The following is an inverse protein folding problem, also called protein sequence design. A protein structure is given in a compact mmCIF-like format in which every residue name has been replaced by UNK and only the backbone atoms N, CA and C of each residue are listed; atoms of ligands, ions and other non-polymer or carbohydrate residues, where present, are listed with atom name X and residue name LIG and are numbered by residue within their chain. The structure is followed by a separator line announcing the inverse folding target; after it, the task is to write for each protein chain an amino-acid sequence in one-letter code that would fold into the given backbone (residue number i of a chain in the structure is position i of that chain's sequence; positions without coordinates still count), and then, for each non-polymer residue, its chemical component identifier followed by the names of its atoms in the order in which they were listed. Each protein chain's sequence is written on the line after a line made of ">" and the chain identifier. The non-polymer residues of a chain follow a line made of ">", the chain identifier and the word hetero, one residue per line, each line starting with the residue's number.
data_IF_624914112350
#
_entry.id   IF_624914112350
#
_cell.length_a   1.000
_cell.length_b   1.000
_cell.length_c   1.000
_cell.angle_alpha   90.00
_cell.angle_beta   90.00
_cell.angle_gamma   90.00
#
_symmetry.space_group_name_H-M   'P 1'
#
loop_
_entity.id
_entity.type
_entity.pdbx_description
1 polymer ?
#
# COMPACT_ATOMS: atom_id res chain seq x y z
N UNK A 1 -10.91 17.85 74.23
CA UNK A 1 -10.88 17.43 73.03
C UNK A 1 -12.04 16.44 72.72
N UNK A 2 -13.10 16.79 72.18
CA UNK A 2 -13.28 17.33 70.97
C UNK A 2 -14.14 16.24 70.25
N UNK A 3 -14.89 16.10 69.77
CA UNK A 3 -16.00 16.44 69.02
C UNK A 3 -16.03 15.67 67.44
N UNK A 4 -16.78 15.32 66.78
CA UNK A 4 -18.47 14.91 66.78
C UNK A 4 -19.00 14.19 66.14
N UNK A 5 -20.02 13.70 66.09
CA UNK A 5 -21.25 13.19 65.76
C UNK A 5 -21.48 13.55 64.54
N UNK A 6 -21.50 12.72 63.29
CA UNK A 6 -21.91 13.28 61.81
C UNK A 6 -23.47 13.08 61.74
N UNK A 7 -24.19 14.37 62.00
CA UNK A 7 -25.69 13.84 61.68
C UNK A 7 -25.82 14.01 59.63
N UNK A 8 -26.86 13.98 59.61
CA UNK A 8 -27.52 14.04 57.62
C UNK A 8 -28.05 15.23 58.19
N UNK A 9 -27.31 16.46 57.09
CA UNK A 9 -28.24 17.38 57.32
C UNK A 9 -29.03 17.66 55.79
N UNK A 10 -29.99 18.21 55.69
CA UNK A 10 -31.22 18.91 54.89
C UNK A 10 -31.03 20.01 54.19
N UNK A 11 -30.67 20.24 52.46
CA UNK A 11 -30.36 21.29 52.17
C UNK A 11 -31.21 21.39 50.87
N UNK A 12 -32.17 22.00 50.13
CA UNK A 12 -32.76 21.93 49.08
C UNK A 12 -33.03 23.65 49.35
N UNK A 13 -33.46 24.75 48.84
CA UNK A 13 -33.25 24.71 47.13
C UNK A 13 -33.00 25.65 46.91
N UNK A 14 -31.81 25.96 45.35
CA UNK A 14 -31.68 27.20 44.74
C UNK A 14 -32.26 26.89 43.48
N UNK A 15 -33.06 27.50 43.04
CA UNK A 15 -34.05 27.37 41.93
C UNK A 15 -33.47 28.91 41.00
N UNK A 16 -32.82 28.35 40.16
CA UNK A 16 -32.31 29.89 39.26
C UNK A 16 -33.53 30.17 37.87
N UNK A 17 -34.48 31.00 38.41
CA UNK A 17 -35.66 31.66 36.96
C UNK A 17 -34.86 31.75 35.96
N UNK A 18 -35.78 31.02 35.19
CA UNK A 18 -36.08 31.17 33.63
C UNK A 18 -35.02 32.56 33.33
N UNK A 19 -34.44 31.11 32.38
CA UNK A 19 -33.96 31.80 30.47
C UNK A 19 -34.71 30.78 30.06
N UNK A 20 -35.83 31.88 29.21
CA UNK A 20 -36.52 31.44 28.28
C UNK A 20 -35.43 31.33 26.94
N UNK A 21 -36.15 30.71 25.83
CA UNK A 21 -35.29 30.03 24.54
C UNK A 21 -35.38 31.42 23.51
N UNK A 22 -34.33 32.23 23.29
CA UNK A 22 -34.62 33.04 22.01
C UNK A 22 -34.94 31.83 21.22
N UNK A 23 -36.15 32.47 20.56
CA UNK A 23 -36.32 32.45 18.70
C UNK A 23 -35.93 32.63 18.17
N UNK A 24 -35.47 32.58 16.80
CA UNK A 24 -34.38 32.86 15.78
C UNK A 24 -35.16 33.68 14.75
N UNK A 25 -34.45 34.75 14.11
CA UNK A 25 -36.07 35.59 13.28
C UNK A 25 -35.70 35.31 11.79
N UNK A 26 -36.47 35.94 11.33
CA UNK A 26 -37.18 35.60 9.79
C UNK A 26 -35.67 36.08 9.08
N UNK A 27 -35.80 35.11 7.82
CA UNK A 27 -34.53 35.34 6.96
C UNK A 27 -35.10 35.70 5.48
N UNK A 28 -34.85 37.11 5.10
CA UNK A 28 -35.25 37.46 3.66
C UNK A 28 -34.77 36.78 2.94
N UNK A 29 -35.93 36.71 1.75
CA UNK A 29 -35.95 36.05 0.16
C UNK A 29 -35.15 36.88 -0.60
N UNK A 30 -33.81 36.53 -1.22
CA UNK A 30 -33.29 37.21 -2.73
C UNK A 30 -33.34 35.87 -3.67
N UNK A 31 -34.03 36.22 -4.63
CA UNK A 31 -34.14 34.80 -6.05
C UNK A 31 -33.28 35.78 -6.72
N UNK A 32 -32.59 34.93 -7.16
CA UNK A 32 -31.71 34.70 -9.23
C UNK A 32 -30.39 35.15 -9.58
N UNK A 33 -29.95 34.16 -10.02
CA UNK A 33 -28.24 34.32 -10.27
C UNK A 33 -27.78 32.95 -11.22
N UNK A 34 -28.57 32.78 -12.50
CA UNK A 34 -28.32 31.77 -13.44
C UNK A 34 -26.61 31.91 -13.96
N UNK A 35 -25.88 30.69 -14.34
CA UNK A 35 -24.53 30.30 -15.17
C UNK A 35 -23.77 29.80 -14.85
N UNK A 36 -23.87 28.65 -15.90
CA UNK A 36 -22.75 27.71 -16.55
C UNK A 36 -22.02 26.82 -16.21
N UNK A 37 -21.67 25.25 -16.70
CA UNK A 37 -20.31 24.95 -16.58
C UNK A 37 -20.22 23.63 -15.76
N UNK A 38 -20.65 22.13 -16.73
CA UNK A 38 -19.92 21.57 -17.10
C UNK A 38 -19.53 20.38 -15.68
N UNK A 39 -19.36 19.00 -16.74
CA UNK A 39 -19.82 17.43 -15.96
C UNK A 39 -18.52 17.42 -15.20
N UNK A 40 -19.33 17.17 -13.92
CA UNK A 40 -17.48 16.37 -12.68
C UNK A 40 -18.09 15.12 -12.48
N UNK A 41 -18.93 14.24 -13.42
CA UNK A 41 -19.15 12.92 -13.19
C UNK A 41 -17.96 11.67 -13.84
N UNK A 42 -16.84 12.61 -14.75
CA UNK A 42 -16.23 12.09 -15.47
C UNK A 42 -14.61 11.47 -14.79
N UNK A 43 -14.41 12.73 -13.61
CA UNK A 43 -13.28 12.62 -13.27
C UNK A 43 -12.73 11.29 -12.08
N UNK A 44 -13.99 10.63 -11.57
CA UNK A 44 -13.91 9.38 -10.53
C UNK A 44 -14.19 8.38 -11.45
N UNK A 45 -14.31 8.06 -12.64
CA UNK A 45 -14.19 7.04 -13.13
C UNK A 45 -12.99 6.27 -13.76
N UNK A 46 -12.09 7.70 -13.90
CA UNK A 46 -10.54 7.08 -14.42
C UNK A 46 -9.41 6.94 -13.08
N UNK A 47 -10.05 7.12 -11.93
CA UNK A 47 -8.70 7.24 -11.14
C UNK A 47 -9.14 5.96 -10.53
N UNK A 48 -10.31 4.99 -10.59
CA UNK A 48 -10.49 3.39 -10.08
C UNK A 48 -9.91 2.47 -11.05
N UNK A 49 -9.75 2.88 -12.87
CA UNK A 49 -9.20 2.07 -13.36
C UNK A 49 -7.48 2.35 -13.18
N UNK A 50 -6.85 3.30 -13.24
CA UNK A 50 -5.33 3.42 -12.75
C UNK A 50 -5.03 2.67 -11.50
N UNK A 51 -5.90 2.29 -10.00
CA UNK A 51 -5.59 1.62 -9.83
C UNK A 51 -5.32 0.51 -9.31
N UNK A 52 -6.09 0.19 -10.71
CA UNK A 52 -6.27 -1.80 -11.05
C UNK A 52 -4.85 -2.23 -11.47
N UNK A 53 -3.83 -0.85 -12.38
CA UNK A 53 -2.50 -0.77 -13.23
C UNK A 53 -1.43 -1.33 -12.63
N UNK A 54 -1.26 -1.53 -10.92
CA UNK A 54 -0.22 -1.59 -9.92
C UNK A 54 -0.35 -2.64 -8.90
N UNK A 55 -1.01 -3.39 -9.48
CA UNK A 55 -1.05 -5.01 -8.40
C UNK A 55 -0.75 -5.82 -10.02
N UNK A 56 0.31 -5.79 -10.53
CA UNK A 56 0.99 -6.90 -11.17
C UNK A 56 1.62 -7.95 -10.73
N UNK A 57 1.42 -8.77 -10.37
CA UNK A 57 2.24 -10.11 -10.01
C UNK A 57 3.48 -10.36 -10.46
N UNK A 58 4.54 -10.08 -10.09
CA UNK A 58 5.40 -10.18 -10.74
C UNK A 58 6.03 -11.58 -11.74
N UNK A 59 5.86 -11.71 -12.79
CA UNK A 59 5.61 -13.04 -13.42
C UNK A 59 6.91 -13.25 -13.58
N UNK A 60 7.19 -14.70 -12.67
CA UNK A 60 8.72 -15.21 -12.35
C UNK A 60 8.17 -16.49 -13.57
N UNK A 61 9.52 -16.46 -14.73
CA UNK A 61 9.00 -17.57 -15.82
C UNK A 61 9.77 -18.53 -15.01
N UNK A 62 8.35 -19.87 -14.88
CA UNK A 62 8.97 -20.59 -14.55
C UNK A 62 9.28 -21.50 -16.35
N UNK A 63 10.65 -22.14 -16.97
CA UNK A 63 10.87 -22.25 -17.77
C UNK A 63 10.68 -24.17 -17.77
N UNK A 64 10.30 -24.70 -18.38
CA UNK A 64 9.80 -26.14 -17.96
C UNK A 64 11.30 -26.58 -18.82
N UNK A 65 11.86 -27.32 -17.80
CA UNK A 65 13.57 -28.15 -19.13
C UNK A 65 13.40 -29.72 -18.54
N UNK A 66 12.37 -30.39 -19.72
CA UNK A 66 12.09 -31.91 -19.45
C UNK A 66 13.62 -32.16 -20.36
N UNK A 67 15.04 -32.72 -19.97
CA UNK A 67 15.61 -33.54 -20.03
C UNK A 67 15.18 -35.17 -20.12
N UNK A 68 15.42 -35.82 -20.86
CA UNK A 68 15.38 -37.41 -21.48
C UNK A 68 16.68 -37.60 -21.84
N UNK A 69 17.11 -38.65 -20.47
CA UNK A 69 18.45 -39.15 -20.83
C UNK A 69 18.17 -40.94 -20.80
N UNK A 70 18.61 -41.02 -22.72
CA UNK A 70 18.48 -42.48 -22.48
C UNK A 70 20.03 -42.83 -22.49
N UNK A 71 20.31 -43.97 -21.77
CA UNK A 71 21.95 -44.62 -21.38
C UNK A 71 21.77 -45.74 -22.20
N UNK A 72 22.90 -45.06 -23.02
CA UNK A 72 23.79 -46.36 -24.06
C UNK A 72 24.66 -46.92 -23.19
N UNK A 73 24.70 -48.57 -23.89
CA UNK A 73 25.94 -49.10 -23.32
C UNK A 73 27.41 -48.73 -23.14
N UNK A 74 28.16 -49.42 -22.60
CA UNK A 74 29.72 -49.10 -22.80
C UNK A 74 30.18 -50.09 -24.12
N UNK A 75 30.76 -49.65 -24.68
CA UNK A 75 31.20 -50.63 -25.74
C UNK A 75 32.53 -51.22 -25.23
N UNK A 76 33.31 -52.29 -24.91
CA UNK A 76 34.66 -53.26 -24.85
C UNK A 76 35.72 -52.52 -25.54
N UNK A 77 37.13 -52.45 -24.62
CA UNK A 77 37.99 -51.97 -25.54
C UNK A 77 38.65 -52.97 -26.40
N UNK A 78 39.29 -52.52 -27.29
CA UNK A 78 40.49 -53.31 -28.45
C UNK A 78 41.93 -52.86 -28.02
N UNK A 79 42.07 -54.11 -28.25
CA UNK A 79 43.49 -54.53 -27.85
C UNK A 79 44.56 -53.48 -28.19
N UNK A 80 45.63 -53.06 -27.33
CA UNK A 80 46.59 -52.08 -27.11
C UNK A 80 47.96 -52.61 -28.31
N UNK A 81 48.17 -52.26 -29.37
CA UNK A 81 49.54 -52.08 -30.18
C UNK A 81 50.30 -52.00 -30.01
N UNK A 82 51.61 -52.84 -29.19
CA UNK A 82 52.60 -52.55 -28.85
C UNK A 82 53.80 -51.41 -29.12
N UNK A 83 53.90 -50.25 -28.90
CA UNK A 83 54.79 -49.37 -29.85
C UNK A 83 56.26 -49.90 -29.48
N UNK A 84 57.18 -50.20 -30.68
CA UNK A 84 58.36 -50.00 -30.03
C UNK A 84 59.64 -49.39 -29.70
N UNK A 85 60.37 -50.10 -29.11
CA UNK A 85 61.23 -49.18 -28.64
C UNK A 85 62.65 -48.51 -28.80
N UNK A 86 62.41 -47.34 -28.34
CA UNK A 86 63.37 -46.43 -28.69
C UNK A 86 65.21 -46.75 -29.28
N UNK A 87 64.90 -46.45 -30.77
CA UNK A 87 66.45 -46.38 -31.44
C UNK A 87 66.93 -45.25 -31.63
N UNK A 88 68.36 -44.76 -31.19
CA UNK A 88 68.89 -43.74 -31.09
C UNK A 88 70.00 -44.73 -32.33
N UNK A 89 70.04 -43.50 -33.50
CA UNK A 89 71.08 -43.54 -34.28
C UNK A 89 72.75 -43.00 -33.55
N UNK A 90 73.72 -43.55 -34.24
CA UNK A 90 74.70 -42.54 -33.70
C UNK A 90 75.02 -41.07 -34.41
N UNK A 91 74.73 -40.46 -33.66
CA UNK A 91 75.50 -39.03 -33.72
C UNK A 91 76.31 -38.62 -33.09
N UNK A 92 77.65 -37.63 -33.91
CA UNK A 92 78.09 -37.08 -32.89
C UNK A 92 78.16 -36.01 -31.71
N UNK A 93 79.02 -36.25 -30.47
CA UNK A 93 78.34 -35.63 -29.24
C UNK A 93 77.99 -34.27 -29.26
N UNK A 94 78.60 -33.56 -30.21
CA UNK A 94 78.63 -32.30 -30.51
C UNK A 94 76.83 -31.91 -31.44
N UNK A 95 76.59 -32.62 -32.18
CA UNK A 95 75.12 -32.82 -32.80
C UNK A 95 73.59 -33.40 -32.05
N UNK A 96 74.13 -33.94 -30.77
CA UNK A 96 72.97 -34.40 -29.70
C UNK A 96 72.61 -33.35 -29.03
N UNK A 97 71.25 -33.33 -29.20
CA UNK A 97 70.39 -31.65 -28.37
C UNK A 97 70.38 -32.66 -26.99
N UNK A 98 70.62 -32.14 -25.82
CA UNK A 98 70.87 -31.48 -24.78
C UNK A 98 69.32 -32.17 -24.16
N UNK A 99 68.55 -33.23 -23.65
CA UNK A 99 67.13 -33.08 -23.70
C UNK A 99 67.43 -33.22 -22.14
N UNK A 100 65.66 -32.32 -21.59
CA UNK A 100 65.29 -32.42 -20.20
C UNK A 100 64.10 -32.28 -20.43
N UNK A 101 63.67 -33.10 -19.45
CA UNK A 101 62.14 -33.00 -18.94
C UNK A 101 61.80 -33.18 -17.33
N UNK A 102 60.44 -32.23 -17.53
CA UNK A 102 60.00 -31.40 -16.56
C UNK A 102 58.43 -32.04 -16.17
N UNK A 103 58.09 -32.37 -15.04
CA UNK A 103 56.81 -32.95 -14.50
C UNK A 103 56.11 -31.55 -13.41
N UNK A 104 54.84 -31.27 -13.55
CA UNK A 104 54.53 -30.18 -13.20
C UNK A 104 52.62 -30.93 -12.32
N UNK A 105 52.87 -30.86 -11.88
CA UNK A 105 52.86 -31.23 -9.85
C UNK A 105 53.89 -32.42 -10.09
N UNK A 106 55.04 -32.34 -9.00
CA UNK A 106 56.14 -33.12 -9.53
C UNK A 106 55.38 -34.83 -8.56
N UNK A 107 54.17 -34.20 -7.70
CA UNK A 107 53.67 -35.28 -6.74
C UNK A 107 51.73 -35.08 -7.20
N UNK A 108 51.31 -34.99 -8.54
CA UNK A 108 50.10 -35.69 -8.79
C UNK A 108 48.92 -36.16 -8.10
N UNK A 109 47.81 -35.75 -8.01
CA UNK A 109 46.65 -36.84 -7.19
C UNK A 109 45.72 -37.28 -8.72
N UNK A 110 45.11 -38.06 -8.27
CA UNK A 110 43.78 -38.39 -9.36
C UNK A 110 42.86 -36.76 -9.57
N UNK A 111 42.65 -37.44 -11.01
CA UNK A 111 42.37 -35.99 -11.63
C UNK A 111 42.75 -34.84 -11.71
N UNK A 112 44.57 -34.48 -11.69
CA UNK A 112 45.29 -33.27 -11.42
C UNK A 112 45.34 -33.52 -12.88
N UNK A 113 45.49 -32.10 -13.56
CA UNK A 113 46.25 -31.96 -14.78
C UNK A 113 47.71 -31.86 -14.84
N UNK A 114 48.55 -33.12 -15.39
CA UNK A 114 50.06 -33.23 -14.92
C UNK A 114 50.64 -32.29 -16.09
N UNK A 115 51.12 -31.49 -16.38
CA UNK A 115 52.16 -31.30 -17.59
C UNK A 115 53.24 -31.26 -17.55
N UNK A 116 53.63 -32.53 -19.23
CA UNK A 116 55.34 -33.07 -19.02
C UNK A 116 55.65 -32.08 -20.08
N UNK A 117 56.53 -31.39 -20.01
CA UNK A 117 57.10 -30.33 -20.42
C UNK A 117 59.09 -31.08 -21.04
N UNK A 118 59.18 -31.89 -22.33
CA UNK A 118 60.31 -31.57 -22.73
C UNK A 118 61.53 -30.38 -23.47
N UNK A 119 62.34 -30.12 -23.10
CA UNK A 119 62.92 -28.97 -23.56
C UNK A 119 64.22 -29.64 -24.00
N UNK A 120 64.26 -29.08 -25.54
CA UNK A 120 65.64 -29.65 -26.21
C UNK A 120 66.59 -28.45 -26.62
N UNK A 121 67.79 -28.53 -25.83
CA UNK A 121 68.77 -27.36 -26.15
C UNK A 121 69.94 -27.72 -27.75
N UNK A 122 69.80 -27.77 -28.63
CA UNK A 122 70.79 -27.85 -30.04
C UNK A 122 71.17 -26.67 -30.31
N UNK A 123 72.02 -27.24 -31.70
CA UNK A 123 73.00 -26.07 -32.12
C UNK A 123 71.71 -25.26 -32.82
N UNK A 124 71.94 -24.18 -33.55
CA UNK A 124 71.53 -22.84 -34.40
C UNK A 124 71.29 -23.70 -35.69
N UNK A 125 72.06 -24.57 -36.17
CA UNK A 125 71.92 -25.52 -37.69
C UNK A 125 70.91 -26.42 -37.55
N UNK A 126 70.79 -26.83 -36.60
CA UNK A 126 70.27 -28.29 -36.28
C UNK A 126 69.40 -28.54 -36.08
N UNK A 127 68.19 -28.91 -36.82
CA UNK A 127 67.06 -28.78 -36.41
C UNK A 127 66.23 -30.30 -35.75
N UNK A 128 65.19 -29.89 -34.18
CA UNK A 128 64.75 -30.97 -33.78
C UNK A 128 63.46 -30.89 -33.82
N UNK A 129 62.89 -32.15 -34.31
CA UNK A 129 61.76 -32.34 -34.71
C UNK A 129 60.87 -33.58 -33.74
N UNK A 130 60.27 -32.99 -32.91
CA UNK A 130 59.37 -34.02 -31.59
C UNK A 130 57.70 -34.17 -31.81
N UNK A 131 57.48 -35.37 -32.43
CA UNK A 131 56.15 -35.40 -32.04
C UNK A 131 55.76 -36.46 -30.66
N UNK A 132 54.60 -36.11 -29.74
CA UNK A 132 54.84 -37.10 -28.55
C UNK A 132 54.09 -38.50 -29.43
N UNK A 133 54.14 -39.37 -29.49
CA UNK A 133 52.93 -40.66 -29.75
C UNK A 133 52.15 -40.57 -28.54
N UNK A 134 50.58 -40.18 -29.25
CA UNK A 134 49.36 -40.37 -28.50
C UNK A 134 49.40 -41.56 -27.71
N UNK A 135 49.81 -42.54 -28.29
CA UNK A 135 49.42 -43.83 -27.89
C UNK A 135 50.44 -44.49 -26.92
N UNK A 136 51.50 -44.31 -27.03
CA UNK A 136 52.87 -44.24 -26.00
C UNK A 136 52.12 -43.45 -24.21
N UNK A 137 51.21 -42.47 -24.67
CA UNK A 137 50.44 -41.67 -23.54
C UNK A 137 49.44 -42.38 -23.47
N UNK A 138 48.48 -42.60 -24.46
CA UNK A 138 47.17 -43.19 -23.69
C UNK A 138 47.20 -44.87 -23.23
N UNK A 139 48.48 -45.00 -22.12
CA UNK A 139 49.01 -46.59 -21.53
C UNK A 139 47.72 -46.89 -20.45
N UNK A 140 46.95 -48.10 -21.20
CA UNK A 140 46.16 -48.76 -20.60
C UNK A 140 45.57 -48.76 -18.72
N UNK A 141 46.77 -48.84 -18.56
CA UNK A 141 47.40 -49.25 -16.95
C UNK A 141 46.37 -47.78 -16.43
N UNK A 142 46.86 -46.74 -16.52
CA UNK A 142 46.20 -45.67 -15.94
C UNK A 142 45.79 -44.58 -17.19
N UNK A 143 44.08 -44.77 -16.98
CA UNK A 143 43.54 -44.00 -18.04
C UNK A 143 44.03 -42.35 -18.22
N UNK A 144 44.74 -42.10 -19.05
CA UNK A 144 45.56 -40.29 -19.01
C UNK A 144 44.81 -40.02 -20.33
N UNK A 145 43.81 -39.45 -20.19
CA UNK A 145 43.22 -38.39 -21.17
C UNK A 145 44.08 -37.17 -21.67
N UNK A 146 44.10 -37.22 -22.92
CA UNK A 146 45.13 -36.45 -23.64
C UNK A 146 44.23 -35.17 -23.78
N UNK A 147 43.71 -33.86 -23.26
CA UNK A 147 42.96 -32.78 -23.63
C UNK A 147 44.10 -32.24 -24.45
N UNK A 148 43.19 -32.82 -25.55
CA UNK A 148 43.36 -32.54 -27.28
C UNK A 148 42.99 -30.89 -27.31
N UNK A 149 42.75 -30.08 -26.35
CA UNK A 149 42.25 -28.71 -25.82
C UNK A 149 43.72 -27.72 -25.92
N UNK A 150 44.29 -27.50 -27.52
CA UNK A 150 45.41 -26.71 -27.84
C UNK A 150 46.70 -26.16 -26.84
N UNK A 151 48.18 -26.09 -27.18
CA UNK A 151 48.04 -25.46 -28.78
C UNK A 151 48.72 -26.58 -29.94
N UNK A 152 48.26 -25.75 -31.19
CA UNK A 152 49.10 -25.86 -31.85
C UNK A 152 50.07 -25.11 -31.53
N UNK A 153 51.38 -25.30 -31.36
CA UNK A 153 52.60 -25.28 -31.08
C UNK A 153 52.87 -23.37 -29.66
N UNK A 154 53.36 -24.17 -28.57
CA UNK A 154 53.64 -23.60 -28.01
C UNK A 154 55.55 -24.44 -28.42
N UNK A 155 55.61 -24.43 -29.28
CA UNK A 155 57.30 -24.44 -29.83
C UNK A 155 57.81 -23.38 -29.49
N UNK A 156 58.30 -22.55 -28.39
CA UNK A 156 58.88 -21.39 -27.97
C UNK A 156 60.18 -21.64 -28.62
N UNK A 157 61.22 -21.14 -29.22
CA UNK A 157 62.29 -21.36 -30.24
C UNK A 157 62.50 -19.98 -29.19
N UNK A 158 63.74 -20.09 -28.23
CA UNK A 158 64.17 -19.02 -27.53
C UNK A 158 66.00 -19.37 -27.89
N UNK A 159 66.65 -18.49 -28.64
CA UNK A 159 68.38 -18.09 -29.04
C UNK A 159 68.61 -18.23 -27.11
N UNK A 160 69.77 -18.96 -26.86
CA UNK A 160 70.07 -18.94 -25.91
C UNK A 160 71.77 -18.51 -26.43
N UNK A 161 72.14 -17.43 -25.24
CA UNK A 161 73.08 -16.37 -25.52
C UNK A 161 74.53 -17.17 -25.68
N UNK A 162 74.58 -18.73 -25.49
CA UNK A 162 75.94 -19.55 -26.28
C UNK A 162 75.20 -19.61 -27.57
N UNK A 163 74.62 -19.26 -28.42
CA UNK A 163 74.29 -20.06 -29.79
C UNK A 163 74.00 -21.43 -29.99
N UNK A 164 72.93 -21.27 -29.15
CA UNK A 164 72.25 -22.51 -29.14
C UNK A 164 70.60 -22.55 -29.13
N UNK A 165 69.81 -22.89 -29.88
CA UNK A 165 68.56 -23.27 -29.62
C UNK A 165 67.54 -23.46 -28.36
N UNK A 166 66.87 -23.18 -27.80
CA UNK A 166 66.31 -24.09 -26.99
C UNK A 166 64.32 -24.04 -27.38
N UNK A 167 64.06 -25.15 -27.55
CA UNK A 167 62.62 -25.18 -27.72
C UNK A 167 62.42 -26.24 -26.97
N UNK A 168 60.93 -26.38 -26.63
CA UNK A 168 59.70 -26.40 -25.54
C UNK A 168 58.57 -27.40 -26.21
N UNK A 169 58.25 -28.63 -25.65
CA UNK A 169 57.29 -29.16 -26.15
C UNK A 169 56.65 -29.54 -24.87
N UNK A 170 55.33 -29.19 -24.32
CA UNK A 170 54.48 -29.20 -23.39
C UNK A 170 53.28 -30.28 -23.89
N UNK A 171 53.33 -31.48 -22.90
CA UNK A 171 51.79 -32.10 -23.03
C UNK A 171 51.46 -31.98 -21.81
N UNK A 172 49.65 -31.85 -21.59
CA UNK A 172 48.92 -32.35 -20.56
C UNK A 172 48.45 -33.19 -20.54
N UNK A 173 48.58 -34.20 -19.16
CA UNK A 173 48.09 -35.24 -19.18
C UNK A 173 47.34 -35.81 -17.41
N UNK A 174 45.57 -36.04 -17.74
CA UNK A 174 44.84 -36.41 -16.40
C UNK A 174 45.29 -38.06 -16.64
N UNK A 175 45.28 -38.42 -15.00
CA UNK A 175 45.34 -39.39 -14.57
C UNK A 175 44.13 -39.69 -13.80
N UNK A 176 42.84 -40.95 -13.96
CA UNK A 176 41.79 -41.22 -13.45
C UNK A 176 42.34 -42.20 -12.30
N UNK A 177 43.51 -42.80 -12.71
CA UNK A 177 43.99 -43.63 -11.12
C UNK A 177 44.95 -43.60 -10.81
N UNK A 178 44.83 -44.21 -9.52
CA UNK A 178 46.19 -43.91 -8.60
C UNK A 178 47.31 -45.34 -9.05
N UNK A 179 49.11 -44.76 -9.34
CA UNK A 179 49.71 -45.51 -9.60
C UNK A 179 50.68 -45.31 -10.19
N UNK A 180 52.25 -45.76 -10.40
CA UNK A 180 53.63 -45.32 -10.73
C UNK A 180 52.83 -45.59 -12.90
N UNK A 181 53.20 -44.38 -13.01
CA UNK A 181 52.95 -43.92 -14.17
C UNK A 181 54.82 -43.51 -15.36
N UNK A 182 54.82 -44.58 -16.32
CA UNK A 182 56.15 -45.05 -16.64
C UNK A 182 55.78 -44.15 -18.08
N UNK A 183 56.08 -43.29 -18.96
CA UNK A 183 56.59 -42.89 -19.87
C UNK A 183 57.69 -42.78 -20.66
N UNK A 184 57.41 -44.08 -21.43
CA UNK A 184 58.71 -44.92 -22.00
C UNK A 184 59.63 -43.63 -22.73
N UNK A 185 60.72 -43.59 -23.22
CA UNK A 185 61.78 -42.89 -23.80
C UNK A 185 61.10 -43.14 -25.70
N UNK A 186 60.77 -41.58 -26.01
CA UNK A 186 60.35 -41.59 -27.77
C UNK A 186 61.41 -40.78 -28.92
N UNK A 187 61.04 -41.17 -29.85
CA UNK A 187 62.12 -41.12 -30.78
C UNK A 187 61.93 -39.70 -31.15
N UNK A 188 62.42 -38.42 -30.99
CA UNK A 188 62.79 -37.26 -31.78
C UNK A 188 63.65 -37.14 -32.89
N UNK A 189 63.26 -36.50 -33.86
CA UNK A 189 64.19 -36.36 -34.92
C UNK A 189 65.28 -35.07 -35.05
N UNK A 190 66.33 -35.32 -35.26
CA UNK A 190 66.99 -34.40 -35.16
C UNK A 190 67.78 -34.47 -36.88
N UNK A 191 67.47 -32.99 -37.52
CA UNK A 191 68.22 -32.69 -38.85
C UNK A 191 69.43 -31.99 -39.00
N UNK A 192 70.69 -32.87 -38.90
CA UNK A 192 71.90 -31.62 -39.03
C UNK A 192 72.40 -31.01 -40.47
N UNK A 193 71.21 -30.88 -41.20
CA UNK A 193 71.45 -30.46 -42.87
C UNK A 193 71.86 -31.49 -43.49
N UNK A 194 72.46 -32.56 -43.64
CA UNK A 194 73.04 -33.37 -44.36
C UNK A 194 72.34 -34.89 -44.15
N UNK A 195 71.92 -34.91 -42.98
CA UNK A 195 71.33 -36.44 -42.59
C UNK A 195 70.28 -36.31 -40.97
N UNK A 196 69.31 -37.01 -41.30
CA UNK A 196 68.37 -36.57 -40.26
C UNK A 196 68.57 -38.48 -39.21
N UNK A 197 68.97 -38.23 -38.22
CA UNK A 197 69.13 -38.97 -36.74
C UNK A 197 68.13 -39.47 -35.97
N UNK A 198 68.00 -40.16 -35.48
CA UNK A 198 67.19 -40.57 -34.60
C UNK A 198 67.61 -40.27 -32.87
N UNK A 199 66.98 -39.26 -32.17
CA UNK A 199 67.28 -39.43 -30.75
C UNK A 199 66.55 -39.87 -29.52
N UNK A 200 66.72 -40.49 -28.51
CA UNK A 200 65.58 -41.08 -27.60
C UNK A 200 65.33 -39.80 -26.52
N UNK A 201 64.52 -39.94 -26.15
CA UNK A 201 64.07 -38.52 -25.05
C UNK A 201 64.35 -39.51 -23.86
N UNK A 202 64.41 -39.15 -22.81
CA UNK A 202 64.60 -39.35 -21.49
C UNK A 202 63.51 -40.28 -20.81
N UNK A 203 63.21 -41.77 -19.96
CA UNK A 203 62.14 -42.13 -19.42
C UNK A 203 61.61 -40.89 -18.14
N UNK A 204 60.23 -41.01 -18.06
CA UNK A 204 59.65 -40.39 -17.38
C UNK A 204 58.43 -40.73 -16.00
N UNK A 205 59.59 -40.52 -15.15
CA UNK A 205 58.06 -41.57 -14.06
C UNK A 205 57.24 -40.68 -13.20
N UNK A 206 56.70 -40.88 -13.04
CA UNK A 206 56.15 -40.11 -11.60
C UNK A 206 54.57 -40.81 -10.87
N UNK A 207 54.75 -40.89 -10.00
CA UNK A 207 53.50 -41.65 -8.64
C UNK A 207 52.36 -40.80 -8.36
N UNK A 208 51.08 -41.29 -9.32
CA UNK A 208 49.79 -40.28 -9.19
C UNK A 208 49.02 -41.06 -7.74
N UNK A 209 48.68 -40.10 -6.85
CA UNK A 209 47.95 -40.46 -5.36
C UNK A 209 46.82 -40.19 -5.63
N UNK A 210 45.99 -41.23 -3.96
CA UNK A 210 44.94 -40.84 -4.45
C UNK A 210 44.60 -39.82 -3.99
N UNK A 211 43.17 -39.30 -4.54
CA UNK A 211 42.70 -38.07 -3.28
C UNK A 211 42.29 -38.37 -2.26
N UNK A 212 41.90 -39.42 -1.91
CA UNK A 212 41.35 -40.90 -0.66
C UNK A 212 42.48 -40.19 0.53
N UNK A 213 44.09 -40.34 -0.01
CA UNK A 213 44.94 -40.06 0.98
C UNK A 213 45.40 -41.90 1.61
N UNK A 214 45.86 -42.24 2.43
CA UNK A 214 45.83 -43.53 3.33
C UNK A 214 44.33 -43.73 3.74
N UNK A 215 43.51 -43.44 3.28
CA UNK A 215 42.27 -43.91 3.65
C UNK A 215 41.93 -45.65 2.84
N UNK A 216 42.19 -46.47 4.17
CA UNK A 216 42.33 -47.77 3.42
C UNK A 216 40.59 -48.40 3.09
N UNK A 217 39.72 -47.58 3.17
CA UNK A 217 38.32 -47.87 2.69
C UNK A 217 37.59 -46.63 2.52
N UNK A 218 37.81 -45.50 1.51
CA UNK A 218 36.93 -44.89 1.39
C UNK A 218 35.81 -44.80 1.22
N UNK A 219 34.45 -44.33 2.11
CA UNK A 219 33.02 -45.03 1.85
C UNK A 219 32.37 -43.61 1.17
N UNK A 220 31.68 -43.68 0.82
CA UNK A 220 30.75 -42.73 -0.44
C UNK A 220 29.98 -42.20 0.53
N UNK A 221 30.09 -40.66 1.08
CA UNK A 221 28.90 -39.99 1.57
C UNK A 221 27.63 -40.44 1.19
N UNK A 222 26.89 -40.77 2.30
CA UNK A 222 25.22 -40.59 2.24
C UNK A 222 25.06 -39.73 1.05
N UNK A 223 24.01 -39.75 0.19
CA UNK A 223 23.11 -39.16 -0.41
C UNK A 223 22.30 -38.15 0.10
N UNK A 224 23.22 -36.83 -0.05
CA UNK A 224 22.29 -35.50 0.37
C UNK A 224 21.10 -35.79 0.30
N UNK A 225 20.26 -35.43 1.23
CA UNK A 225 19.01 -35.48 0.75
C UNK A 225 18.61 -34.37 -0.09
N UNK A 226 17.35 -34.18 -1.32
CA UNK A 226 16.77 -33.15 -1.76
C UNK A 226 16.43 -31.50 -0.69
N UNK A 227 17.36 -30.84 -0.85
CA UNK A 227 16.47 -29.46 -0.36
C UNK A 227 15.06 -29.03 -0.53
N UNK A 228 14.17 -28.74 0.66
CA UNK A 228 12.91 -28.24 -0.32
C UNK A 228 13.03 -26.69 -0.43
N UNK A 229 13.40 -26.36 -1.94
CA UNK A 229 13.73 -24.87 -2.37
C UNK A 229 12.56 -24.37 -2.48
N UNK A 230 11.20 -25.33 -2.37
CA UNK A 230 9.67 -24.38 -2.83
C UNK A 230 8.64 -24.61 -1.42
N UNK A 231 9.31 -24.35 -0.18
CA UNK A 231 8.12 -24.33 0.98
C UNK A 231 8.03 -22.88 1.37
N UNK A 232 8.97 -22.12 1.25
CA UNK A 232 8.83 -20.96 1.52
C UNK A 232 8.53 -19.89 0.91
N UNK A 233 8.68 -20.43 -0.64
CA UNK A 233 8.04 -18.93 -2.02
C UNK A 233 6.79 -19.47 -1.81
N UNK A 234 6.34 -20.58 -1.44
CA UNK A 234 4.96 -20.96 -1.42
C UNK A 234 4.05 -20.16 0.03
N UNK A 235 4.57 -20.60 0.84
CA UNK A 235 4.25 -19.83 2.58
C UNK A 235 3.89 -17.83 2.42
N UNK A 236 4.96 -17.49 1.44
CA UNK A 236 5.16 -16.12 1.52
C UNK A 236 4.13 -15.59 0.47
N UNK A 237 3.91 -16.23 -0.40
CA UNK A 237 2.81 -16.17 -1.51
C UNK A 237 0.91 -16.33 -1.04
N UNK A 238 0.55 -16.62 -0.17
CA UNK A 238 0.14 -16.81 0.40
C UNK A 238 -0.24 -16.06 1.42
N UNK A 239 0.57 -15.48 2.14
CA UNK A 239 0.73 -14.31 3.23
C UNK A 239 0.87 -12.83 2.63
N UNK A 240 1.35 -12.96 1.25
CA UNK A 240 1.31 -11.84 0.59
C UNK A 240 -0.34 -11.42 0.02
N UNK A 241 -0.79 -12.50 -0.94
CA UNK A 241 -2.49 -12.46 -1.09
C UNK A 241 -3.12 -12.85 0.41
N UNK A 242 -2.76 -12.73 0.76
CA UNK A 242 -4.04 -12.65 2.37
C UNK A 242 -3.64 -10.98 2.67
N UNK A 243 -2.41 -10.60 2.64
CA UNK A 243 -2.17 -9.05 3.04
C UNK A 243 -3.13 -8.05 2.01
N UNK A 244 -2.87 -8.75 0.90
CA UNK A 244 -3.40 -7.66 -0.37
C UNK A 244 -4.79 -7.50 -0.63
N UNK A 245 -5.45 -9.08 -0.15
CA UNK A 245 -7.08 -8.58 0.19
C UNK A 245 -7.49 -8.08 1.78
N UNK A 246 -6.70 -7.98 2.49
CA UNK A 246 -7.06 -6.90 3.63
C UNK A 246 -6.91 -5.87 3.02
N UNK A 247 -5.87 -5.07 2.29
CA UNK A 247 -5.41 -4.02 2.04
C UNK A 247 -7.20 -3.39 1.13
N UNK A 248 -7.34 -4.32 -0.13
CA UNK A 248 -8.77 -3.92 -0.82
C UNK A 248 -9.54 -4.26 0.41
N UNK A 249 -10.08 -4.81 0.97
CA UNK A 249 -11.24 -4.62 2.08
C UNK A 249 -11.22 -3.30 3.40
N UNK A 250 -10.15 -3.02 3.26
CA UNK A 250 -9.85 -1.92 4.14
C UNK A 250 -10.04 -0.48 3.34
N UNK A 251 -9.90 -0.29 1.69
CA UNK A 251 -10.13 0.88 0.78
C UNK A 251 -11.31 0.62 0.70
N UNK A 252 -11.85 -0.72 0.34
CA UNK A 252 -13.86 -0.46 -0.02
C UNK A 252 -14.10 -0.02 1.40
N UNK A 253 -13.92 -0.23 2.58
CA UNK A 253 -14.58 -0.06 4.00
C UNK A 253 -14.63 1.70 3.97
N UNK A 254 -13.42 1.97 3.92
CA UNK A 254 -13.00 3.23 4.29
C UNK A 254 -13.66 4.34 2.86
N UNK A 255 -13.96 3.78 1.61
CA UNK A 255 -14.43 4.50 0.37
C UNK A 255 -15.83 4.01 0.69
N UNK A 256 -16.62 3.28 1.21
CA UNK A 256 -17.94 3.30 1.69
C UNK A 256 -18.31 4.09 2.47
N UNK A 257 -17.14 3.83 3.76
CA UNK A 257 -17.40 4.90 5.02
C UNK A 257 -17.40 6.71 4.79
N UNK A 258 -16.77 6.65 3.87
CA UNK A 258 -16.69 8.09 2.77
C UNK A 258 -17.87 8.63 2.51
N UNK A 259 -18.50 7.93 1.40
CA UNK A 259 -19.21 8.32 0.86
C UNK A 259 -20.57 8.21 1.80
N UNK A 260 -20.60 7.45 2.50
CA UNK A 260 -22.08 7.36 3.73
C UNK A 260 -21.82 8.63 4.61
N UNK A 261 -20.68 9.18 4.79
CA UNK A 261 -20.47 10.21 5.46
C UNK A 261 -20.94 11.96 4.94
N UNK A 262 -20.85 11.39 3.18
CA UNK A 262 -20.83 12.75 2.20
C UNK A 262 -22.18 12.61 2.16
N UNK A 263 -23.17 11.62 2.50
CA UNK A 263 -24.66 11.55 2.00
C UNK A 263 -25.00 12.77 3.05
N UNK A 264 -25.82 13.51 2.36
CA UNK A 264 -26.71 14.98 2.88
C UNK A 264 -27.74 14.07 4.00
N UNK A 265 -27.59 14.37 5.36
CA UNK A 265 -28.54 14.26 6.28
C UNK A 265 -29.77 14.46 5.52
N UNK A 266 -30.82 13.92 5.57
CA UNK A 266 -32.37 14.08 4.98
C UNK A 266 -32.82 14.83 6.70
N UNK A 267 -32.55 15.55 6.77
CA UNK A 267 -33.15 16.89 8.00
C UNK A 267 -34.89 16.59 8.05
N UNK A 268 -35.94 16.25 8.52
CA UNK A 268 -37.08 16.65 8.43
C UNK A 268 -38.27 17.80 8.26
N UNK A 269 -38.46 18.38 7.24
CA UNK A 269 -38.76 19.46 7.15
C UNK A 269 -39.25 19.77 8.68
N UNK A 270 -39.06 21.41 9.45
CA UNK A 270 -40.07 21.64 10.50
C UNK A 270 -41.39 21.72 11.05
N UNK A 271 -42.08 21.30 11.45
CA UNK A 271 -43.51 21.40 11.56
C UNK A 271 -44.56 22.73 11.35
N UNK A 272 -45.09 22.64 10.47
CA UNK A 272 -46.07 23.91 9.66
C UNK A 272 -46.10 24.58 10.81
N UNK A 273 -46.11 26.24 10.92
CA UNK A 273 -46.44 26.90 12.00
C UNK A 273 -47.92 26.71 12.25
N UNK A 274 -48.19 26.84 13.51
CA UNK A 274 -49.16 26.79 14.69
C UNK A 274 -50.36 28.28 14.10
N UNK A 275 -51.23 28.04 13.51
CA UNK A 275 -52.32 29.30 13.46
C UNK A 275 -52.28 30.64 14.96
N UNK A 276 -52.24 32.06 14.28
CA UNK A 276 -51.70 32.86 15.40
C UNK A 276 -52.79 32.57 16.79
N UNK A 277 -53.91 32.20 16.03
CA UNK A 277 -55.42 32.45 17.01
C UNK A 277 -55.07 30.98 18.16
N UNK A 278 -54.52 30.06 17.87
CA UNK A 278 -54.10 28.96 19.31
C UNK A 278 -52.86 29.63 19.93
N UNK A 279 -51.84 30.33 19.30
CA UNK A 279 -50.74 30.91 20.05
C UNK A 279 -51.30 31.90 20.97
N UNK A 280 -52.25 33.06 20.35
CA UNK A 280 -52.83 33.84 21.06
C UNK A 280 -54.00 33.13 22.61
N UNK A 281 -54.77 32.35 22.09
CA UNK A 281 -55.55 31.59 23.29
C UNK A 281 -54.33 31.08 24.56
N UNK A 282 -53.71 30.17 24.05
CA UNK A 282 -52.68 29.79 25.14
C UNK A 282 -51.83 30.56 26.01
N UNK A 283 -51.67 31.78 25.37
CA UNK A 283 -50.71 32.63 25.96
C UNK A 283 -52.25 33.66 26.71
N UNK A 284 -53.08 33.50 26.37
CA UNK A 284 -54.15 34.24 27.43
C UNK A 284 -54.51 33.35 28.26
N UNK A 285 -54.64 31.93 28.50
CA UNK A 285 -54.77 31.31 29.09
C UNK A 285 -53.70 31.00 30.39
N UNK A 286 -52.51 31.34 29.65
CA UNK A 286 -51.53 31.12 30.76
C UNK A 286 -51.45 32.85 31.40
N UNK A 287 -51.81 33.76 31.14
CA UNK A 287 -51.78 34.91 31.67
C UNK A 287 -53.00 34.95 32.86
N UNK A 288 -54.13 34.28 32.66
CA UNK A 288 -55.21 34.01 33.16
C UNK A 288 -55.39 33.13 34.66
N UNK A 289 -54.18 32.37 34.08
CA UNK A 289 -53.89 31.56 35.60
C UNK A 289 -52.36 32.02 36.40
N UNK A 290 -52.28 33.09 35.82
CA UNK A 290 -50.50 33.65 36.47
C UNK A 290 -50.90 34.31 37.27
N UNK A 291 -49.69 34.50 38.11
CA UNK A 291 -50.20 35.36 39.69
C UNK A 291 -49.15 36.60 39.34
N UNK A 292 -49.30 37.30 38.19
CA UNK A 292 -48.71 38.76 38.00
C UNK A 292 -49.52 39.94 38.55
N UNK A 293 -50.66 39.74 38.90
CA UNK A 293 -51.69 40.73 39.66
C UNK A 293 -51.74 40.62 41.01
N UNK A 294 -51.55 39.36 41.51
CA UNK A 294 -51.39 39.03 43.25
C UNK A 294 -49.84 39.46 43.72
N UNK A 295 -49.01 39.51 42.30
CA UNK A 295 -47.39 39.78 42.73
C UNK A 295 -47.64 41.48 42.97
N UNK A 296 -48.27 42.24 42.19
CA UNK A 296 -48.43 43.59 42.07
C UNK A 296 -47.51 44.46 40.87
N UNK A 297 -47.58 43.15 39.77
CA UNK A 297 -47.11 43.78 38.75
C UNK A 297 -47.73 43.82 37.64
N UNK A 298 -48.98 44.76 37.92
CA UNK A 298 -49.85 45.19 37.26
C UNK A 298 -49.14 45.61 35.91
N UNK A 299 -48.64 46.59 35.55
CA UNK A 299 -47.46 47.07 34.53
C UNK A 299 -47.43 45.72 33.42
N UNK A 300 -46.72 45.08 34.32
CA UNK A 300 -46.30 43.91 33.41
C UNK A 300 -47.31 43.26 32.56
N UNK A 301 -48.50 42.21 33.54
CA UNK A 301 -50.14 41.99 32.82
C UNK A 301 -50.40 43.21 32.06
N UNK A 302 -50.49 44.26 32.10
CA UNK A 302 -51.21 45.10 30.70
C UNK A 302 -49.92 44.86 29.89
N UNK A 303 -48.85 44.78 29.85
CA UNK A 303 -47.95 44.88 28.68
C UNK A 303 -48.10 43.67 28.34
N UNK A 304 -48.12 42.32 28.76
CA UNK A 304 -48.19 41.14 28.20
C UNK A 304 -49.81 40.92 27.55
N UNK A 305 -50.79 41.45 28.10
CA UNK A 305 -52.22 41.46 27.07
C UNK A 305 -52.00 42.03 25.91
N UNK A 306 -51.34 43.29 25.73
CA UNK A 306 -51.07 44.17 24.92
C UNK A 306 -50.44 43.29 23.81
N UNK A 307 -49.41 43.03 24.07
CA UNK A 307 -48.36 42.15 23.45
C UNK A 307 -49.43 40.96 22.76
N UNK A 308 -49.84 40.53 23.14
CA UNK A 308 -50.52 38.89 22.83
C UNK A 308 -51.67 39.25 21.91
N UNK A 309 -52.43 40.38 21.96
CA UNK A 309 -53.78 41.20 21.48
C UNK A 309 -52.62 41.45 20.12
N UNK A 310 -51.63 42.67 20.09
CA UNK A 310 -50.92 42.74 18.76
C UNK A 310 -50.46 41.40 18.07
N UNK A 311 -49.24 40.38 18.53
CA UNK A 311 -48.53 39.35 18.13
C UNK A 311 -50.10 38.92 17.50
N UNK A 312 -51.08 38.64 17.98
CA UNK A 312 -52.73 37.79 16.83
C UNK A 312 -53.06 38.76 15.83
N UNK A 313 -52.96 39.82 16.16
CA UNK A 313 -53.66 40.75 14.93
C UNK A 313 -52.52 41.17 13.83
N UNK A 314 -51.33 41.02 13.85
CA UNK A 314 -50.21 40.90 13.18
C UNK A 314 -50.21 39.38 12.37
N UNK A 315 -50.38 38.52 13.07
CA UNK A 315 -50.57 37.19 12.59
C UNK A 315 -50.95 36.67 11.87
N UNK A 316 -52.43 37.09 12.01
CA UNK A 316 -53.85 36.91 11.26
C UNK A 316 -54.00 37.87 9.21
N UNK A 317 -53.26 39.09 10.05
CA UNK A 317 -53.24 39.72 8.33
C UNK A 317 -51.92 40.09 7.96
N UNK A 318 -50.65 39.40 8.44
CA UNK A 318 -49.34 39.50 7.86
C UNK A 318 -48.83 40.51 7.76
N UNK A 319 -48.97 41.25 9.12
CA UNK A 319 -47.92 42.24 9.51
C UNK A 319 -47.34 42.30 10.83
N UNK A 320 -45.94 43.25 11.08
CA UNK A 320 -45.74 43.31 12.28
C UNK A 320 -46.08 44.41 13.49
N UNK A 321 -47.22 44.01 13.76
CA UNK A 321 -47.83 44.09 15.13
C UNK A 321 -47.27 44.78 16.40
N UNK A 322 -46.01 43.94 16.44
CA UNK A 322 -45.27 44.46 18.14
C UNK A 322 -44.25 46.06 17.67
N UNK A 323 -44.05 46.27 16.14
CA UNK A 323 -43.27 47.08 16.21
C UNK A 323 -44.26 48.60 15.68
N UNK A 324 -45.58 47.84 15.64
CA UNK A 324 -46.18 49.29 15.39
C UNK A 324 -46.77 49.91 16.57
N UNK A 325 -47.21 51.37 16.34
CA UNK A 325 -48.17 52.06 17.05
C UNK A 325 -49.59 51.64 17.01
N UNK A 326 -50.48 51.84 18.42
CA UNK A 326 -51.77 51.95 18.19
C UNK A 326 -52.38 52.25 17.13
N UNK A 327 -52.21 53.81 16.67
CA UNK A 327 -52.73 54.13 15.53
C UNK A 327 -52.25 53.76 14.44
N UNK A 328 -51.19 53.09 13.96
CA UNK A 328 -50.79 52.41 12.58
C UNK A 328 -51.38 50.81 12.62
N UNK A 329 -51.65 50.43 14.08
CA UNK A 329 -52.07 48.94 14.21
C UNK A 329 -53.38 49.21 13.48
N UNK A 330 -55.00 50.23 13.93
CA UNK A 330 -56.06 50.37 13.71
C UNK A 330 -56.32 51.00 11.99
N UNK A 331 -54.92 51.69 11.62
CA UNK A 331 -55.12 52.22 10.07
C UNK A 331 -54.93 50.88 9.32
N UNK A 332 -53.61 50.25 9.47
CA UNK A 332 -54.17 48.72 8.90
C UNK A 332 -55.30 47.74 9.22
N UNK A 333 -55.73 47.86 10.17
CA UNK A 333 -57.26 47.44 10.16
C UNK A 333 -58.51 47.93 10.07
N UNK A 334 -58.14 49.06 9.49
CA UNK A 334 -59.01 49.80 8.40
C UNK A 334 -58.92 49.22 6.77
N UNK A 335 -57.67 48.91 6.36
CA UNK A 335 -57.90 48.51 5.28
C UNK A 335 -58.00 47.39 4.57
N UNK A 336 -57.48 46.28 6.18
CA UNK A 336 -57.79 45.25 6.23
C UNK A 336 -58.87 44.58 7.80
N UNK A 337 -60.06 44.77 7.28
CA UNK A 337 -61.29 44.44 8.67
C UNK A 337 -60.91 42.87 8.85
N UNK A 338 -61.12 42.56 10.53
CA UNK A 338 -61.22 41.64 10.52
C UNK A 338 -62.33 40.88 11.07
N UNK A 339 -62.99 39.48 10.34
CA UNK A 339 -64.60 39.77 10.57
C UNK A 339 -64.48 39.12 12.20
N UNK A 340 -65.75 39.69 12.54
CA UNK A 340 -66.14 39.52 14.03
C UNK A 340 -65.49 40.31 14.94
N UNK A 341 -64.57 41.55 14.56
CA UNK A 341 -63.81 42.54 15.84
C UNK A 341 -63.59 43.48 15.01
N UNK A 342 -64.02 44.44 15.63
CA UNK A 342 -64.02 46.11 15.48
C UNK A 342 -62.95 46.84 15.63
N UNK A 343 -62.53 47.47 14.93
CA UNK A 343 -62.24 48.79 15.30
C UNK A 343 -61.49 49.46 16.79
N UNK A 344 -63.20 49.32 16.92
CA UNK A 344 -63.64 50.52 18.11
C UNK A 344 -62.92 49.47 19.30
N UNK A 345 -63.42 48.08 19.80
CA UNK A 345 -62.89 47.20 20.49
C UNK A 345 -61.71 46.73 20.44
N UNK A 346 -60.25 47.27 19.60
CA UNK A 346 -59.21 47.11 18.96
C UNK A 346 -58.69 48.18 20.08
N UNK A 347 -59.24 49.08 19.28
CA UNK A 347 -58.76 51.01 19.73
C UNK A 347 -58.85 51.05 21.18
N UNK A 348 -59.51 50.72 22.20
CA UNK A 348 -60.69 50.66 23.11
C UNK A 348 -59.14 49.79 23.97
N UNK A 349 -59.63 48.45 23.88
CA UNK A 349 -58.60 47.77 24.72
C UNK A 349 -56.80 47.80 24.28
N UNK A 350 -56.58 48.57 23.30
CA UNK A 350 -55.01 48.82 23.00
C UNK A 350 -54.83 49.87 24.10
N UNK A 351 -55.73 50.97 23.95
CA UNK A 351 -55.67 52.63 24.77
C UNK A 351 -55.58 51.63 26.40
N UNK A 352 -56.42 51.53 26.36
CA UNK A 352 -56.62 50.84 28.02
C UNK A 352 -55.10 50.01 28.65
N UNK A 353 -54.50 49.50 27.82
CA UNK A 353 -53.29 48.96 28.19
C UNK A 353 -52.26 49.44 28.08
N UNK A 354 -52.18 50.46 27.04
CA UNK A 354 -51.31 51.68 27.19
C UNK A 354 -51.31 52.67 28.28
N UNK A 355 -52.27 53.79 28.37
CA UNK A 355 -52.22 54.05 30.08
C UNK A 355 -52.22 53.26 31.15
N UNK A 356 -52.25 52.00 31.45
CA UNK A 356 -51.25 51.78 32.60
C UNK A 356 -49.79 51.23 32.38
N UNK A 357 -49.77 51.31 31.11
CA UNK A 357 -48.34 51.40 30.72
C UNK A 357 -47.53 52.49 30.65
N UNK A 358 -48.21 53.64 30.30
CA UNK A 358 -47.16 55.29 30.32
C UNK A 358 -47.80 55.56 31.36
N UNK A 359 -49.31 55.82 31.62
CA UNK A 359 -49.54 57.00 32.46
C UNK A 359 -49.47 56.65 33.83
N UNK A 360 -49.19 55.77 34.80
CA UNK A 360 -48.82 55.02 35.86
C UNK A 360 -50.24 55.08 36.88
N UNK A 361 -51.20 54.46 35.81
CA UNK A 361 -52.51 54.28 36.30
C UNK A 361 -52.66 53.22 36.98
N UNK A 362 -53.50 53.16 38.14
CA UNK A 362 -53.30 51.75 38.76
C UNK A 362 -54.58 51.14 38.80
N UNK A 363 -54.97 50.56 37.82
CA UNK A 363 -56.98 50.01 37.47
C UNK A 363 -56.50 48.78 38.79
N UNK A 364 -58.26 49.47 38.97
CA UNK A 364 -59.52 48.30 39.54
C UNK A 364 -58.80 46.50 39.54
N UNK A 365 -59.04 45.76 40.04
CA UNK A 365 -58.65 44.55 39.88
C UNK A 365 -60.01 43.84 39.16
N UNK A 366 -61.12 44.37 39.54
CA UNK A 366 -61.94 44.32 38.46
C UNK A 366 -62.36 44.40 37.09
N UNK A 367 -61.12 45.67 36.73
CA UNK A 367 -60.85 46.41 35.36
C UNK A 367 -59.71 45.42 34.70
N UNK A 368 -58.73 44.75 35.78
CA UNK A 368 -57.95 43.76 35.20
C UNK A 368 -58.44 42.77 34.36
N UNK A 369 -59.72 42.26 35.33
CA UNK A 369 -60.23 41.03 34.92
C UNK A 369 -61.25 40.99 33.58
N UNK A 370 -61.64 42.66 32.86
CA UNK A 370 -62.51 42.96 32.11
C UNK A 370 -61.34 42.82 31.29
N UNK A 371 -60.42 43.82 31.75
CA UNK A 371 -59.39 43.47 30.00
C UNK A 371 -59.13 42.50 29.44
N UNK A 372 -58.96 41.42 30.45
CA UNK A 372 -58.49 40.03 29.78
C UNK A 372 -59.93 39.46 29.07
N UNK A 373 -60.98 39.80 29.44
CA UNK A 373 -62.35 39.29 29.30
C UNK A 373 -62.49 39.74 27.88
N UNK A 374 -62.25 41.36 28.11
CA UNK A 374 -62.01 41.55 26.44
C UNK A 374 -61.19 41.07 25.12
N UNK A 375 -60.12 40.92 25.89
CA UNK A 375 -58.89 40.05 24.88
C UNK A 375 -59.03 38.81 24.62
N UNK A 376 -59.81 38.06 25.55
CA UNK A 376 -60.20 36.70 25.13
C UNK A 376 -61.07 36.81 23.75
N UNK A 377 -62.29 37.28 24.61
CA UNK A 377 -63.73 37.87 23.52
C UNK A 377 -63.17 37.92 22.21
N UNK A 378 -62.00 38.91 22.05
CA UNK A 378 -61.60 39.64 20.86
C UNK A 378 -61.07 38.38 19.76
N UNK A 379 -59.61 37.75 20.28
CA UNK A 379 -59.20 36.50 19.98
C UNK A 379 -60.23 35.76 19.58
N UNK A 380 -61.48 35.16 20.25
CA UNK A 380 -62.35 34.21 20.10
C UNK A 380 -63.59 34.81 18.60
N UNK A 381 -63.49 35.99 18.84
CA UNK A 381 -64.42 36.42 17.55
C UNK A 381 -63.40 36.47 16.72
N UNK A 382 -62.32 36.53 16.62
CA UNK A 382 -61.18 36.33 15.17
C UNK A 382 -61.28 34.87 14.62
N UNK A 383 -61.75 33.90 15.25
CA UNK A 383 -61.04 32.67 14.84
C UNK A 383 -61.31 31.98 14.32
N UNK A 384 -60.53 31.18 12.95
CA UNK A 384 -60.65 30.95 11.63
C UNK A 384 -61.80 30.29 11.36
N UNK A 385 -62.38 30.56 10.27
CA UNK A 385 -63.59 29.90 9.69
C UNK A 385 -62.91 28.55 9.36
N UNK A 386 -63.71 27.57 9.34
CA UNK A 386 -62.86 26.49 9.46
C UNK A 386 -62.52 25.41 7.85
N UNK A 387 -63.23 26.65 6.83
CA UNK A 387 -62.00 26.53 5.69
C UNK A 387 -60.73 26.89 5.66
N UNK A 388 -60.13 27.80 6.46
CA UNK A 388 -58.96 28.18 6.31
C UNK A 388 -58.34 27.50 7.78
N UNK A 389 -58.97 26.77 8.68
CA UNK A 389 -58.13 26.06 9.60
C UNK A 389 -57.38 24.66 8.88
N UNK A 390 -58.08 24.59 7.63
CA UNK A 390 -57.82 22.96 6.89
C UNK A 390 -56.88 23.15 5.73
N UNK A 391 -57.01 24.61 5.49
CA UNK A 391 -56.16 25.01 4.26
C UNK A 391 -54.90 25.68 5.14
N UNK A 392 -54.25 26.11 6.17
CA UNK A 392 -53.39 26.29 7.12
C UNK A 392 -52.59 24.70 7.73
N UNK A 393 -53.69 23.86 7.69
CA UNK A 393 -53.07 22.22 7.94
C UNK A 393 -52.76 21.57 7.02
N UNK A 394 -53.18 22.27 5.19
CA UNK A 394 -53.08 21.52 4.52
C UNK A 394 -51.83 22.17 3.89
N UNK A 395 -51.19 23.87 3.93
CA UNK A 395 -50.66 24.40 2.91
C UNK A 395 -48.95 24.24 3.32
N UNK A 396 -49.18 23.04 3.50
CA UNK A 396 -47.44 22.65 3.98
C UNK A 396 -46.87 21.78 3.32
N UNK A 397 -47.55 21.37 1.58
CA UNK A 397 -47.18 20.60 0.73
C UNK A 397 -47.10 21.46 -0.84
N UNK A 398 -45.91 21.91 -1.18
CA UNK A 398 -45.41 21.34 -2.42
C UNK A 398 -44.38 20.32 -2.14
#
# INVERSE_FOLDING_TARGET
>A
MGDGLKGPGATSPSTNPSVLPALPPPRGGRARGSGEGGPRAQRLATAAILAALLLAPSLALAQDASVATDASRPAAPAPARAAGECVADPLPADHAPAIEVTVNPPNPQVGDRVRVTWTFRYRTHDRVEFEPDAVALQQPAIELEYAREQPERDRSVHGERDGRLRSEVTVALQPFRSGDVVIRPMNARVNTGDEIARVCTPEVRFRVRSVFGNTSHPQARDITRPEDVRRDALTLRWISLGLDALFVAVVAALSVAAWLRRRPKVVPPPPPPRHPYFIAREALEVLSRGDLLARGLTKDYYDAVSDVVRRYLGGVRGFDAIEMTTDEILAHLRKHPLAGVTQVEVENLLRECDLVKFARYVPAHEDSDAILASAVSLVERGRPTMATAQEASRGGAP
#
